data_IF_585886115465
#
_entry.id   IF_585886115465
#
_cell.length_a   1.000
_cell.length_b   1.000
_cell.length_c   1.000
_cell.angle_alpha   90.00
_cell.angle_beta   90.00
_cell.angle_gamma   90.00
#
_symmetry.space_group_name_H-M   'P 1'
#
loop_
_entity.id
_entity.type
_entity.pdbx_description
1 polymer ?
#
# COMPACT_ATOMS: atom_id res chain seq x y z
N UNK A 1 29.50 -18.72 15.61
CA UNK A 1 28.55 -18.44 15.26
C UNK A 1 27.32 -19.30 14.71
N UNK A 2 26.25 -19.16 15.06
CA UNK A 2 25.30 -19.89 14.27
C UNK A 2 25.52 -19.96 12.82
N UNK A 3 25.45 -21.07 12.33
CA UNK A 3 25.14 -21.37 10.82
C UNK A 3 24.10 -21.25 10.89
N UNK A 4 23.65 -20.26 9.40
CA UNK A 4 22.37 -19.67 8.81
C UNK A 4 22.51 -20.11 7.42
N UNK A 5 21.48 -20.37 7.07
CA UNK A 5 21.00 -20.84 5.66
C UNK A 5 20.36 -19.48 4.56
N UNK A 6 20.38 -18.53 4.93
CA UNK A 6 20.27 -17.31 4.15
C UNK A 6 20.44 -15.97 5.22
N UNK A 7 21.18 -15.05 4.64
CA UNK A 7 21.06 -14.02 5.57
C UNK A 7 20.07 -12.70 4.46
N UNK A 8 19.27 -12.02 4.92
CA UNK A 8 19.21 -11.37 4.46
C UNK A 8 19.35 -9.75 4.49
N UNK A 9 19.74 -9.02 3.95
CA UNK A 9 20.09 -7.69 4.38
C UNK A 9 19.15 -6.78 4.57
N UNK A 10 18.45 -6.09 5.26
CA UNK A 10 17.30 -4.77 5.44
C UNK A 10 16.31 -5.44 5.79
N UNK A 11 15.55 -4.77 7.04
CA UNK A 11 14.06 -5.60 7.23
C UNK A 11 13.38 -4.64 6.84
N UNK A 12 13.44 -3.68 5.33
CA UNK A 12 12.03 -3.61 4.77
C UNK A 12 11.05 -4.70 4.52
N UNK A 13 9.92 -4.29 3.92
CA UNK A 13 8.88 -4.97 3.46
C UNK A 13 8.81 -6.31 2.65
N UNK A 14 10.26 -6.00 1.64
CA UNK A 14 10.51 -7.27 0.53
C UNK A 14 11.58 -7.56 1.25
N UNK A 15 12.59 -7.65 2.28
CA UNK A 15 13.34 -8.33 3.17
C UNK A 15 12.41 -8.94 4.74
N UNK A 16 11.78 -8.56 4.79
CA UNK A 16 11.21 -9.09 5.58
C UNK A 16 9.96 -10.79 5.18
N UNK A 17 8.84 -9.94 3.93
CA UNK A 17 8.53 -10.56 3.27
C UNK A 17 9.47 -11.63 2.81
N UNK A 18 10.60 -11.94 2.11
CA UNK A 18 11.40 -13.15 1.84
C UNK A 18 12.06 -13.63 2.72
N UNK A 19 12.20 -13.13 4.33
CA UNK A 19 12.76 -13.90 5.10
C UNK A 19 11.60 -14.51 5.65
N UNK A 20 10.54 -14.13 5.87
CA UNK A 20 9.66 -15.22 6.57
C UNK A 20 9.20 -16.35 5.70
N UNK A 21 8.70 -16.23 4.28
CA UNK A 21 8.69 -17.35 3.42
C UNK A 21 9.45 -18.47 3.60
N UNK A 22 10.82 -17.57 3.22
CA UNK A 22 12.45 -18.96 3.64
C UNK A 22 12.06 -19.17 4.84
N UNK A 23 11.73 -18.70 5.99
CA UNK A 23 11.46 -19.49 7.63
C UNK A 23 10.57 -20.35 7.25
N UNK A 24 9.22 -20.23 6.84
CA UNK A 24 8.06 -20.74 6.80
C UNK A 24 8.62 -22.19 5.67
N UNK A 25 9.52 -22.51 4.68
CA UNK A 25 10.25 -23.38 4.48
C UNK A 25 10.88 -23.85 4.68
N UNK A 26 11.28 -23.91 5.90
CA UNK A 26 12.05 -24.15 6.89
C UNK A 26 13.83 -23.86 7.00
N UNK A 27 14.21 -23.03 6.07
CA UNK A 27 15.37 -22.33 6.42
C UNK A 27 15.51 -21.73 7.92
N UNK A 28 16.78 -21.62 8.41
CA UNK A 28 17.45 -20.82 9.57
C UNK A 28 17.74 -19.51 8.47
N UNK A 29 17.00 -18.68 8.87
CA UNK A 29 17.17 -17.10 7.91
C UNK A 29 17.58 -16.37 9.27
N UNK A 30 18.51 -15.31 9.13
CA UNK A 30 19.38 -14.21 10.05
C UNK A 30 19.10 -12.74 8.87
N UNK A 31 18.03 -12.10 9.23
CA UNK A 31 17.41 -10.83 9.06
C UNK A 31 18.46 -9.68 9.77
N UNK A 32 18.94 -8.74 8.99
CA UNK A 32 19.95 -7.66 9.41
C UNK A 32 19.35 -6.56 9.07
N UNK A 33 19.40 -5.45 10.05
CA UNK A 33 18.65 -3.86 9.86
C UNK A 33 19.72 -3.03 10.47
N UNK A 34 20.16 -1.99 9.55
CA UNK A 34 21.08 -1.29 10.11
C UNK A 34 20.52 0.51 10.79
N UNK A 35 19.35 0.27 10.75
CA UNK A 35 18.38 1.16 11.92
C UNK A 35 17.31 0.86 13.00
N UNK A 36 17.43 1.68 13.76
CA UNK A 36 16.58 0.89 15.05
C UNK A 36 15.38 0.24 14.83
N UNK A 37 14.81 0.26 14.18
CA UNK A 37 13.43 -0.15 13.77
C UNK A 37 13.48 -0.15 12.26
N UNK A 38 12.84 -1.97 12.32
CA UNK A 38 11.93 -2.19 10.97
C UNK A 38 11.14 -1.93 10.28
N UNK A 39 10.68 -2.38 8.80
CA UNK A 39 10.42 -1.41 8.08
C UNK A 39 10.34 -0.92 6.65
N UNK A 40 12.02 -0.48 7.25
CA UNK A 40 12.23 0.47 5.92
C UNK A 40 11.30 1.94 5.53
N UNK A 41 10.88 1.90 4.36
CA UNK A 41 9.90 2.83 4.31
C UNK A 41 9.11 3.02 4.58
N UNK A 42 8.40 1.83 4.85
CA UNK A 42 7.03 1.94 5.74
C UNK A 42 7.42 1.89 7.74
N UNK A 43 8.46 2.21 8.15
CA UNK A 43 8.52 2.57 9.49
C UNK A 43 8.23 3.81 9.69
N UNK A 44 8.39 4.05 11.27
CA UNK A 44 7.86 5.08 11.92
C UNK A 44 8.95 5.76 12.85
N UNK A 45 9.16 6.85 13.37
CA UNK A 45 9.79 7.41 14.13
C UNK A 45 8.89 8.60 15.10
N UNK A 46 9.46 8.34 16.69
CA UNK A 46 8.90 9.10 17.54
C UNK A 46 9.78 10.32 17.92
N UNK A 47 8.45 12.02 17.55
CA UNK A 47 8.99 12.82 17.67
C UNK A 47 8.24 13.81 18.48
N UNK A 48 8.46 14.63 20.12
CA UNK A 48 7.52 15.69 20.63
C UNK A 48 6.17 15.22 20.64
N UNK A 49 6.39 13.60 21.20
CA UNK A 49 4.61 12.90 21.25
C UNK A 49 4.02 12.89 20.52
N UNK A 50 4.64 12.92 19.32
CA UNK A 50 4.08 12.02 17.39
C UNK A 50 4.41 11.61 17.03
N UNK A 51 3.81 10.21 16.64
CA UNK A 51 4.39 9.10 15.44
C UNK A 51 4.37 9.88 13.89
N UNK A 52 5.20 9.57 13.49
CA UNK A 52 5.59 10.16 12.12
C UNK A 52 5.81 8.98 11.07
N UNK A 53 5.17 8.88 10.00
CA UNK A 53 5.57 7.89 9.04
C UNK A 53 7.11 8.38 7.90
N UNK A 54 7.93 7.40 7.66
CA UNK A 54 9.36 7.71 7.01
C UNK A 54 9.02 7.67 5.53
N UNK A 55 7.95 7.40 5.17
CA UNK A 55 7.69 7.41 3.79
C UNK A 55 6.51 7.29 3.19
N UNK A 56 6.18 5.45 2.97
CA UNK A 56 4.98 5.30 3.08
C UNK A 56 4.11 5.56 3.72
N UNK A 57 3.08 6.32 3.90
CA UNK A 57 1.79 6.72 4.50
C UNK A 57 0.45 6.26 4.41
N UNK A 58 0.01 5.66 2.87
CA UNK A 58 -0.84 5.04 2.52
C UNK A 58 -1.11 3.84 1.72
N UNK A 59 -1.85 2.82 2.08
CA UNK A 59 -1.69 1.53 1.08
C UNK A 59 -2.80 1.50 0.36
N UNK A 60 -2.56 1.32 -0.88
CA UNK A 60 -3.47 1.59 -2.04
C UNK A 60 -3.73 0.63 -2.29
N UNK A 61 -2.76 -0.18 -2.85
CA UNK A 61 -3.01 -2.06 -3.22
C UNK A 61 -2.95 -3.05 -2.30
N UNK A 62 -3.15 -3.94 -1.77
CA UNK A 62 -3.40 -4.74 -0.81
C UNK A 62 -3.24 -5.98 -1.25
N UNK A 63 -3.59 -6.70 -2.60
CA UNK A 63 -3.35 -7.64 -3.16
C UNK A 63 -1.73 -8.36 -3.07
N UNK A 64 -1.44 -7.97 -3.22
CA UNK A 64 0.46 -8.25 -2.95
C UNK A 64 0.66 -8.37 -1.64
N UNK A 65 0.88 -8.08 -0.80
CA UNK A 65 0.47 -8.03 0.93
C UNK A 65 -0.25 -9.35 1.14
N UNK A 66 -1.69 -9.42 0.49
CA UNK A 66 -2.63 -10.77 0.90
C UNK A 66 -1.63 -12.01 0.27
N UNK A 67 -0.99 -11.61 -0.90
CA UNK A 67 -0.49 -12.61 -0.85
C UNK A 67 0.66 -13.26 -0.01
N UNK A 68 1.55 -12.77 -0.06
CA UNK A 68 2.30 -13.51 1.16
C UNK A 68 1.65 -13.50 2.28
N UNK A 69 0.90 -12.80 3.03
CA UNK A 69 0.69 -13.38 4.36
C UNK A 69 -0.61 -15.05 4.18
N UNK A 70 -1.34 -14.74 3.13
CA UNK A 70 -1.74 -16.14 2.58
C UNK A 70 -0.71 -17.39 2.19
N UNK A 71 0.29 -17.33 1.70
CA UNK A 71 1.39 -18.20 1.90
C UNK A 71 2.33 -18.38 2.91
N UNK A 72 2.21 -17.48 3.96
CA UNK A 72 2.27 -17.89 5.54
C UNK A 72 1.45 -18.38 6.29
N UNK A 73 0.34 -18.76 5.70
CA UNK A 73 -1.01 -19.15 6.48
C UNK A 73 -1.74 -18.28 7.11
N UNK A 74 -1.71 -16.97 7.12
CA UNK A 74 -2.84 -16.07 7.82
C UNK A 74 -3.44 -15.06 6.46
N UNK A 75 -3.85 -14.21 7.21
CA UNK A 75 -5.08 -13.24 6.24
C UNK A 75 -4.43 -11.94 6.62
N UNK A 76 -4.19 -11.26 5.51
CA UNK A 76 -3.33 -9.76 5.92
C UNK A 76 -4.57 -8.99 6.97
N UNK A 77 -6.01 -8.98 6.79
CA UNK A 77 -6.69 -8.34 7.53
C UNK A 77 -7.06 -8.88 9.05
N UNK A 78 -6.37 -9.89 8.88
CA UNK A 78 -6.36 -10.62 10.26
C UNK A 78 -5.73 -10.23 11.67
N UNK A 79 -4.30 -9.57 10.83
CA UNK A 79 -3.04 -9.77 11.26
C UNK A 79 -2.83 -7.59 11.13
N UNK A 80 -3.32 -7.11 10.46
CA UNK A 80 -3.17 -5.60 9.72
C UNK A 80 -4.81 -5.26 9.92
N UNK A 81 -4.72 -4.14 10.89
CA UNK A 81 -6.16 -3.35 11.07
C UNK A 81 -5.92 -2.65 9.87
N UNK A 82 -6.78 -2.22 8.65
CA UNK A 82 -6.85 -1.30 7.85
C UNK A 82 -7.79 -0.65 7.79
N UNK A 83 -7.28 0.74 8.19
CA UNK A 83 -8.63 1.75 8.36
C UNK A 83 -8.90 2.60 6.66
N UNK A 84 -10.19 2.49 6.62
CA UNK A 84 -10.44 3.49 5.24
C UNK A 84 -9.93 5.08 5.19
N UNK A 85 -9.31 5.21 4.48
CA UNK A 85 -9.09 6.58 3.96
C UNK A 85 -9.93 7.19 3.21
N UNK A 86 -11.15 7.58 3.87
CA UNK A 86 -12.20 8.74 3.14
C UNK A 86 -12.53 10.19 3.76
N UNK A 87 -12.24 11.11 3.19
CA UNK A 87 -12.22 11.52 2.19
C UNK A 87 -10.38 11.13 1.51
N UNK A 88 -10.20 11.08 0.54
CA UNK A 88 -8.78 10.01 0.03
C UNK A 88 -7.85 11.63 -0.29
N UNK A 89 -8.09 12.24 -0.64
CA UNK A 89 -7.42 13.90 -0.47
C UNK A 89 -8.52 14.98 -0.84
N UNK A 90 -8.31 16.19 -0.41
CA UNK A 90 -8.17 17.65 -0.88
C UNK A 90 -7.50 18.05 -1.74
N UNK A 91 -7.58 18.75 -2.52
CA UNK A 91 -7.16 20.22 -3.32
C UNK A 91 -7.46 21.23 -2.33
N UNK A 92 -6.32 22.17 -2.63
CA UNK A 92 -6.60 23.24 -2.11
C UNK A 92 -6.06 24.34 -2.52
N UNK A 93 -6.71 24.98 -3.80
CA UNK A 93 -6.55 26.08 -4.78
C UNK A 93 -6.39 27.51 -3.74
N UNK A 94 -5.20 28.53 -4.49
CA UNK A 94 -4.43 29.56 -4.14
C UNK A 94 -5.65 30.55 -3.84
N UNK A 95 -7.03 30.97 -4.64
CA UNK A 95 -7.76 30.96 -4.50
C UNK A 95 -8.85 30.51 -3.04
N UNK A 96 -8.39 29.86 -2.40
CA UNK A 96 -9.22 29.32 -1.15
C UNK A 96 -10.41 28.39 -1.38
N UNK A 97 -10.52 27.97 -2.42
CA UNK A 97 -11.13 27.14 -3.29
C UNK A 97 -10.39 25.22 -2.82
N UNK A 98 -11.92 24.75 -2.49
CA UNK A 98 -11.22 23.29 -1.88
C UNK A 98 -12.23 22.22 -2.52
N UNK A 99 -11.36 21.15 -3.26
CA UNK A 99 -12.32 20.46 -3.53
C UNK A 99 -11.79 19.29 -2.93
N UNK A 100 -12.42 18.23 -2.69
CA UNK A 100 -12.57 16.51 -2.31
C UNK A 100 -13.20 16.03 -2.85
N UNK A 101 -11.71 14.64 -2.98
CA UNK A 101 -12.04 13.82 -3.50
C UNK A 101 -12.54 12.45 -2.53
N UNK A 102 -13.47 12.00 -3.03
CA UNK A 102 -13.98 10.70 -1.71
C UNK A 102 -13.78 9.60 -2.88
N UNK A 103 -13.97 8.13 -1.84
CA UNK A 103 -13.52 7.34 -1.96
C UNK A 103 -14.69 6.66 -3.25
N UNK A 104 -15.78 7.41 -2.95
CA UNK A 104 -16.80 6.88 -3.75
C UNK A 104 -16.55 7.01 -5.02
N UNK A 105 -16.72 6.36 -6.35
CA UNK A 105 -16.73 6.40 -7.95
C UNK A 105 -17.66 7.16 -8.35
N UNK A 106 -19.10 7.84 -8.14
CA UNK A 106 -20.46 8.68 -7.81
C UNK A 106 -20.12 9.91 -7.36
N UNK A 107 -19.53 9.69 -6.52
CA UNK A 107 -19.15 11.05 -5.47
C UNK A 107 -18.44 12.29 -5.85
N UNK A 108 -16.93 10.98 -6.52
CA UNK A 108 -15.93 12.12 -7.48
C UNK A 108 -16.75 11.86 -8.77
N UNK A 109 -17.61 11.41 -9.65
CA UNK A 109 -17.84 12.18 -10.50
C UNK A 109 -18.73 13.19 -10.95
N UNK A 110 -19.68 12.97 -9.93
CA UNK A 110 -20.21 14.80 -9.33
C UNK A 110 -19.15 15.66 -9.16
N UNK A 111 -18.54 15.59 -8.31
CA UNK A 111 -17.36 16.47 -8.13
C UNK A 111 -16.78 17.01 -9.54
N UNK A 112 -15.90 16.18 -10.42
CA UNK A 112 -15.40 16.20 -11.46
C UNK A 112 -16.65 17.11 -12.55
N UNK A 113 -17.86 16.68 -12.57
CA UNK A 113 -19.20 17.63 -13.23
C UNK A 113 -19.55 18.29 -12.85
N UNK A 114 -18.75 18.83 -11.69
CA UNK A 114 -18.81 20.66 -11.27
C UNK A 114 -17.82 21.37 -11.94
N UNK A 115 -16.78 20.63 -12.00
CA UNK A 115 -15.47 21.35 -12.84
C UNK A 115 -16.06 21.53 -14.01
N UNK A 116 -15.99 20.35 -14.67
CA UNK A 116 -16.50 19.91 -16.12
C UNK A 116 -17.39 18.94 -16.42
N UNK A 117 -18.76 20.10 -17.40
CA UNK A 117 -19.73 18.67 -17.25
C UNK A 117 -19.28 17.95 -18.43
N UNK A 118 -18.46 18.22 -19.02
CA UNK A 118 -17.72 16.69 -20.26
C UNK A 118 -17.32 16.25 -19.68
N UNK A 119 -16.42 15.87 -18.64
CA UNK A 119 -15.86 15.30 -18.10
C UNK A 119 -16.26 14.40 -17.06
N UNK A 120 -17.12 15.09 -16.28
CA UNK A 120 -18.10 14.49 -15.77
C UNK A 120 -18.94 12.84 -16.42
N UNK A 121 -18.92 13.52 -17.87
CA UNK A 121 -20.20 12.38 -18.43
C UNK A 121 -19.16 11.39 -18.78
N UNK A 122 -17.77 11.51 -18.91
CA UNK A 122 -16.63 10.23 -19.30
C UNK A 122 -16.10 9.94 -18.34
N UNK A 123 -16.68 10.01 -17.24
CA UNK A 123 -15.64 9.70 -15.76
C UNK A 123 -16.00 7.92 -15.46
N UNK A 124 -17.28 7.76 -15.67
CA UNK A 124 -17.63 6.20 -16.01
C UNK A 124 -16.82 5.09 -16.85
N UNK A 125 -16.81 5.81 -17.83
CA UNK A 125 -15.88 5.78 -18.81
C UNK A 125 -14.40 5.21 -18.77
N UNK A 126 -13.96 6.28 -18.33
CA UNK A 126 -12.14 6.54 -17.50
C UNK A 126 -12.38 5.57 -16.56
N UNK A 127 -13.11 5.12 -15.85
CA UNK A 127 -12.61 4.69 -14.66
C UNK A 127 -12.57 3.02 -14.88
N UNK A 128 -13.25 2.40 -16.21
CA UNK A 128 -13.59 1.11 -16.44
C UNK A 128 -12.29 1.25 -17.28
N UNK A 129 -11.77 2.02 -18.04
CA UNK A 129 -10.72 1.92 -18.66
C UNK A 129 -9.17 1.74 -17.85
N UNK A 130 -9.90 2.14 -16.57
CA UNK A 130 -8.48 2.26 -15.22
C UNK A 130 -8.11 1.43 -14.63
N UNK A 131 -9.81 0.60 -14.63
CA UNK A 131 -10.14 -0.68 -13.98
C UNK A 131 -9.39 -2.07 -14.57
N UNK A 132 -9.76 -2.02 -16.00
CA UNK A 132 -8.56 -2.94 -17.01
C UNK A 132 -7.95 -2.92 -17.02
N UNK A 133 -7.27 -1.99 -17.24
CA UNK A 133 -5.58 -1.72 -17.06
C UNK A 133 -5.12 -2.14 -15.30
N UNK A 134 -5.62 -1.97 -14.19
CA UNK A 134 -5.34 -2.26 -12.86
C UNK A 134 -5.25 -3.73 -12.76
N UNK A 135 -6.34 -4.46 -13.63
CA UNK A 135 -6.30 -5.72 -13.69
C UNK A 135 -5.17 -6.58 -14.27
N UNK A 136 -5.04 -6.14 -15.46
CA UNK A 136 -3.93 -6.36 -16.21
C UNK A 136 -2.18 -6.39 -15.06
N UNK A 137 -2.00 -5.27 -14.24
CA UNK A 137 -0.93 -4.86 -13.76
C UNK A 137 -1.09 -5.85 -12.53
N UNK A 138 -1.96 -6.05 -12.10
CA UNK A 138 -2.63 -7.31 -10.71
C UNK A 138 -1.46 -8.73 -11.09
N UNK A 139 -2.60 -9.04 -12.68
CA UNK A 139 -2.03 -10.28 -12.60
C UNK A 139 -1.07 -10.50 -13.52
N UNK A 140 0.07 -9.44 -14.24
CA UNK A 140 0.55 -9.63 -14.81
C UNK A 140 2.26 -9.26 -14.03
N UNK A 141 2.14 -8.14 -13.29
CA UNK A 141 3.48 -7.57 -12.75
C UNK A 141 3.88 -8.03 -11.10
N UNK A 142 2.30 -7.87 -10.29
CA UNK A 142 2.33 -7.31 -8.75
C UNK A 142 1.78 -9.11 -8.29
N UNK A 143 1.04 -9.64 -8.99
CA UNK A 143 0.63 -10.81 -8.68
C UNK A 143 0.83 -12.01 -9.30
N UNK A 144 1.48 -12.33 -10.37
CA UNK A 144 2.16 -13.20 -11.19
C UNK A 144 2.96 -14.11 -10.30
N UNK A 145 2.65 -15.46 -10.15
CA UNK A 145 3.19 -16.75 -9.36
C UNK A 145 4.90 -16.67 -9.36
#
# INVERSE_FOLDING_TARGET
>A
MADYDVIVIGAGLGGLSSGALLAHHGLKVLVLEQSDRIGGCCSTFERDGYRHDVGASIVEITQPIELVFKKLGTRFDKEVELVPCDPMFSVMYRNGERITIEKSIEATGRVIASISPEDGRRWFDFCDYCSDMMDVLLDTILCSP
#
